data_IF_523283233856
#
_entry.id   IF_523283233856
#
_cell.length_a   1.000
_cell.length_b   1.000
_cell.length_c   1.000
_cell.angle_alpha   90.00
_cell.angle_beta   90.00
_cell.angle_gamma   90.00
#
_symmetry.space_group_name_H-M   'P 1'
#
loop_
_entity.id
_entity.type
_entity.pdbx_description
1 polymer ?
#
# COMPACT_ATOMS: atom_id res chain seq x y z
N UNK A 1 -5.05 23.52 -24.92
CA UNK A 1 -6.15 23.42 -25.97
C UNK A 1 -4.21 23.03 -27.08
N UNK A 2 -4.57 21.78 -27.96
CA UNK A 2 -3.95 21.85 -29.04
C UNK A 2 -4.31 22.27 -30.36
N UNK A 3 -3.91 22.89 -31.16
CA UNK A 3 -4.51 22.91 -32.51
C UNK A 3 -4.48 22.04 -33.71
N UNK A 4 -5.16 21.26 -33.84
CA UNK A 4 -5.04 20.51 -35.31
C UNK A 4 -4.98 20.85 -36.15
N UNK A 5 -4.49 20.85 -36.99
CA UNK A 5 -4.55 21.68 -38.81
C UNK A 5 -5.12 20.00 -39.57
N UNK A 6 -6.54 20.43 -39.75
CA UNK A 6 -7.85 19.41 -40.29
C UNK A 6 -7.45 19.77 -41.84
N UNK A 7 -6.82 18.88 -43.20
CA UNK A 7 -7.29 19.39 -44.28
C UNK A 7 -8.54 18.78 -44.70
N UNK A 8 -9.38 19.51 -45.51
CA UNK A 8 -10.37 18.32 -45.98
C UNK A 8 -10.01 18.20 -47.54
N UNK A 9 -10.13 16.72 -47.57
CA UNK A 9 -10.14 16.26 -48.85
C UNK A 9 -11.70 15.97 -49.43
N UNK A 10 -12.48 17.44 -49.59
CA UNK A 10 -13.03 17.05 -51.05
C UNK A 10 -13.78 18.59 -51.12
N UNK A 11 -13.61 18.98 -52.28
CA UNK A 11 -14.36 20.30 -53.19
C UNK A 11 -13.28 21.24 -53.97
N UNK A 12 -13.34 21.20 -55.04
CA UNK A 12 -13.40 22.68 -55.66
C UNK A 12 -13.36 23.91 -54.81
N UNK A 13 -12.31 24.81 -55.49
CA UNK A 13 -11.69 25.78 -54.63
C UNK A 13 -11.96 26.74 -53.37
N UNK A 14 -10.50 27.23 -52.96
CA UNK A 14 -10.22 27.82 -51.70
C UNK A 14 -9.98 26.69 -50.66
N UNK A 15 -8.82 26.37 -50.71
CA UNK A 15 -8.38 25.38 -49.43
C UNK A 15 -8.91 26.30 -48.23
N UNK A 16 -9.89 26.07 -47.25
CA UNK A 16 -9.95 26.89 -46.05
C UNK A 16 -9.03 25.63 -44.66
N UNK A 17 -7.93 26.64 -44.42
CA UNK A 17 -7.39 25.79 -43.26
C UNK A 17 -8.21 26.11 -42.03
N UNK A 18 -9.44 25.29 -41.63
CA UNK A 18 -10.67 25.42 -40.20
C UNK A 18 -9.17 25.13 -39.22
N UNK A 19 -8.97 26.19 -38.00
CA UNK A 19 -8.14 25.55 -36.66
C UNK A 19 -9.05 25.21 -35.79
N UNK A 20 -9.48 23.59 -35.56
CA UNK A 20 -10.29 23.51 -34.63
C UNK A 20 -9.64 22.69 -33.44
N UNK A 21 -10.32 23.70 -32.73
CA UNK A 21 -9.71 23.86 -31.08
C UNK A 21 -9.66 22.05 -30.87
N UNK A 22 -9.20 21.39 -30.42
CA UNK A 22 -9.47 20.09 -30.05
C UNK A 22 -9.00 20.00 -28.42
N UNK A 23 -9.96 19.64 -27.78
CA UNK A 23 -9.69 19.50 -26.04
C UNK A 23 -8.78 18.08 -25.98
N UNK A 24 -7.77 18.32 -25.84
CA UNK A 24 -6.90 17.31 -25.43
C UNK A 24 -6.96 17.20 -23.90
N UNK A 25 -7.12 15.32 -23.47
CA UNK A 25 -6.94 15.26 -22.46
C UNK A 25 -5.70 15.27 -21.60
N UNK A 26 -5.99 16.00 -20.27
CA UNK A 26 -4.66 15.83 -19.33
C UNK A 26 -4.53 15.33 -18.53
N UNK A 27 -3.38 14.34 -17.54
CA UNK A 27 -3.53 14.43 -16.22
C UNK A 27 -4.46 15.18 -14.82
N UNK A 28 -4.26 16.43 -15.43
CA UNK A 28 -5.33 17.51 -14.48
C UNK A 28 -6.31 17.27 -14.66
N UNK A 29 -7.01 16.33 -16.00
CA UNK A 29 -8.33 16.64 -16.22
C UNK A 29 -8.66 15.24 -15.27
N UNK A 30 -7.88 14.37 -14.82
CA UNK A 30 -8.60 12.92 -13.77
C UNK A 30 -8.76 13.64 -12.76
N UNK A 31 -8.55 14.41 -12.26
CA UNK A 31 -9.00 15.06 -10.88
C UNK A 31 -11.21 14.52 -11.34
N UNK A 32 -11.28 15.81 -11.88
CA UNK A 32 -12.78 16.00 -12.37
C UNK A 32 -13.35 14.43 -12.55
N UNK A 33 -12.73 13.79 -12.97
CA UNK A 33 -13.06 12.61 -13.33
C UNK A 33 -13.71 11.39 -12.29
N UNK A 34 -12.17 11.58 -11.47
CA UNK A 34 -12.74 11.07 -9.86
C UNK A 34 -13.34 11.48 -9.10
N UNK A 35 -13.84 12.96 -9.12
CA UNK A 35 -15.31 13.62 -8.37
C UNK A 35 -16.16 13.31 -9.03
N UNK A 36 -16.78 12.93 -10.40
CA UNK A 36 -17.90 12.46 -10.49
C UNK A 36 -17.51 11.39 -10.45
N UNK A 37 -17.11 10.59 -9.98
CA UNK A 37 -17.18 9.24 -9.58
C UNK A 37 -16.82 8.87 -8.77
N UNK A 38 -17.27 10.26 -7.42
CA UNK A 38 -17.16 9.81 -6.33
C UNK A 38 -15.76 9.37 -5.30
N UNK A 39 -15.10 9.05 -6.46
CA UNK A 39 -13.54 8.33 -5.57
C UNK A 39 -12.83 9.75 -4.51
N UNK A 40 -13.43 9.74 -3.43
CA UNK A 40 -12.62 11.49 -2.54
C UNK A 40 -11.19 10.84 -2.32
N UNK A 41 -10.78 9.84 -2.01
CA UNK A 41 -10.11 9.97 -1.16
C UNK A 41 -8.65 9.89 -2.28
N UNK A 42 -8.75 9.01 -3.79
CA UNK A 42 -8.22 9.26 -4.58
C UNK A 42 -8.03 10.71 -5.22
N UNK A 43 -9.31 11.39 -5.24
CA UNK A 43 -9.12 12.66 -6.12
C UNK A 43 -8.25 13.58 -4.87
N UNK A 44 -8.04 13.56 -3.86
CA UNK A 44 -7.91 14.03 -2.43
C UNK A 44 -6.35 13.58 -2.25
N UNK A 45 -5.97 12.84 -3.23
CA UNK A 45 -4.29 12.43 -2.85
C UNK A 45 -3.77 12.71 -3.63
N UNK A 46 -4.10 12.84 -5.37
CA UNK A 46 -4.24 13.51 -6.48
C UNK A 46 -4.26 14.76 -6.15
N UNK A 47 -5.22 15.66 -6.00
CA UNK A 47 -4.89 16.79 -5.70
C UNK A 47 -3.79 16.91 -4.35
N UNK A 48 -3.35 16.55 -3.69
CA UNK A 48 -2.56 16.99 -2.88
C UNK A 48 -0.81 17.00 -3.41
N UNK A 49 -0.81 15.67 -3.83
CA UNK A 49 0.37 15.08 -5.11
C UNK A 49 0.70 16.39 -6.13
N UNK A 50 -0.67 17.41 -6.93
CA UNK A 50 -0.56 17.95 -7.61
C UNK A 50 -0.06 19.34 -6.73
N UNK A 51 -0.62 19.85 -5.84
CA UNK A 51 -0.35 20.97 -4.98
C UNK A 51 0.50 21.22 -4.55
N UNK A 52 1.37 19.56 -3.59
CA UNK A 52 2.01 20.58 -2.32
C UNK A 52 2.95 20.42 -3.24
N UNK A 53 4.43 21.25 -2.12
CA UNK A 53 5.33 21.67 -2.37
C UNK A 53 6.56 20.38 -3.17
N UNK A 54 7.33 20.69 -4.10
CA UNK A 54 8.53 19.62 -5.21
C UNK A 54 8.55 18.30 -3.38
N UNK A 55 8.49 17.66 -3.91
CA UNK A 55 9.28 16.43 -3.27
C UNK A 55 9.06 15.05 -4.40
N UNK A 56 10.30 14.77 -4.43
CA UNK A 56 10.28 13.38 -5.73
C UNK A 56 11.00 12.35 -4.31
N UNK A 57 10.00 11.38 -4.18
CA UNK A 57 11.11 10.51 -3.41
C UNK A 57 12.19 9.56 -3.82
N UNK A 58 12.85 9.11 -3.17
CA UNK A 58 14.15 8.56 -3.60
C UNK A 58 13.58 7.40 -3.62
N UNK A 59 14.61 6.10 -3.96
CA UNK A 59 14.49 4.69 -3.95
C UNK A 59 14.64 3.86 -3.03
N UNK A 60 15.18 4.58 -1.69
CA UNK A 60 14.73 4.26 -0.07
C UNK A 60 13.85 4.30 0.17
N UNK A 61 13.30 5.44 -0.11
CA UNK A 61 11.86 5.88 0.10
C UNK A 61 10.46 4.94 -0.17
N UNK A 62 10.46 5.04 -1.11
CA UNK A 62 9.43 3.72 -2.19
C UNK A 62 9.85 2.54 -1.56
N UNK A 63 10.84 2.13 -1.52
CA UNK A 63 11.48 0.92 -0.51
C UNK A 63 11.29 0.47 0.72
N UNK A 64 10.93 1.73 1.04
CA UNK A 64 10.89 1.32 2.65
C UNK A 64 11.46 1.20 3.60
N UNK A 65 13.23 2.07 3.32
CA UNK A 65 14.37 2.00 3.95
C UNK A 65 14.96 2.57 4.38
N UNK A 66 14.03 3.74 4.82
CA UNK A 66 13.99 5.09 5.35
C UNK A 66 13.48 5.09 7.28
N UNK A 67 13.92 5.70 7.79
CA UNK A 67 13.52 6.15 8.72
C UNK A 67 12.49 7.02 8.94
N UNK A 68 11.35 6.67 9.12
CA UNK A 68 10.33 7.86 9.06
C UNK A 68 10.35 9.03 9.72
N UNK A 69 10.69 8.91 11.12
CA UNK A 69 11.09 9.96 11.96
C UNK A 69 11.70 11.21 11.43
N UNK A 70 12.59 10.66 10.33
CA UNK A 70 13.87 11.72 9.40
C UNK A 70 12.41 12.66 8.43
N UNK A 71 11.64 12.10 8.10
CA UNK A 71 10.99 12.48 7.15
C UNK A 71 9.93 13.19 7.25
N UNK A 72 9.76 14.69 6.55
CA UNK A 72 9.19 15.84 6.77
C UNK A 72 7.64 15.64 6.92
N UNK A 73 7.04 15.67 8.31
CA UNK A 73 5.37 15.46 8.28
C UNK A 73 5.06 16.23 6.83
N UNK A 74 5.30 17.03 6.42
CA UNK A 74 4.45 17.13 4.93
C UNK A 74 4.19 16.13 4.19
N UNK A 75 5.21 15.56 3.73
CA UNK A 75 5.19 14.22 3.20
C UNK A 75 4.60 13.47 3.77
N UNK A 76 3.65 13.47 4.75
CA UNK A 76 3.40 11.99 5.25
C UNK A 76 1.69 12.72 6.19
N UNK A 77 1.02 11.49 5.32
CA UNK A 77 -0.04 11.83 5.70
C UNK A 77 -0.59 10.45 6.83
N UNK A 78 -1.10 10.44 7.68
CA UNK A 78 -1.24 9.78 8.78
C UNK A 78 -2.52 9.38 9.38
N UNK A 79 -3.53 9.87 8.38
CA UNK A 79 -4.95 10.19 8.80
C UNK A 79 -5.54 9.47 8.07
N UNK A 80 -5.70 8.80 7.20
CA UNK A 80 -6.20 7.87 6.30
C UNK A 80 -7.41 6.96 6.75
N UNK A 81 -8.41 7.33 6.81
CA UNK A 81 -9.17 6.43 7.94
C UNK A 81 -8.97 5.15 7.10
N UNK A 82 -8.81 4.27 8.32
CA UNK A 82 -8.84 2.79 8.01
C UNK A 82 -10.22 2.09 7.77
N UNK A 83 -11.12 2.48 7.98
CA UNK A 83 -12.58 1.82 8.49
C UNK A 83 -13.22 2.22 6.64
N UNK A 84 -12.69 3.08 6.10
CA UNK A 84 -13.08 3.31 4.49
C UNK A 84 -12.73 2.59 3.75
N UNK A 85 -12.03 1.63 3.80
CA UNK A 85 -11.72 0.50 3.08
C UNK A 85 -12.86 -0.65 3.00
N UNK A 86 -13.42 -0.55 4.17
CA UNK A 86 -14.85 -1.56 4.16
C UNK A 86 -16.17 -0.86 3.43
N UNK A 87 -15.49 0.28 3.45
CA UNK A 87 -17.46 0.80 2.60
C UNK A 87 -16.49 1.75 1.03
N UNK A 88 -15.77 1.51 1.03
CA UNK A 88 -15.08 2.69 -0.26
C UNK A 88 -14.71 1.16 -1.54
N UNK A 89 -14.92 0.08 -1.09
CA UNK A 89 -14.27 -1.21 -2.17
C UNK A 89 -15.29 -2.16 -1.40
N UNK A 90 -15.74 -2.63 -2.48
CA UNK A 90 -16.33 -4.24 -2.60
C UNK A 90 -15.55 -5.55 -2.23
N UNK A 91 -14.49 -5.45 -2.66
CA UNK A 91 -13.20 -6.34 -2.79
C UNK A 91 -12.38 -6.11 -1.59
N UNK A 92 -12.23 -5.35 -0.98
CA UNK A 92 -11.28 -5.16 0.22
C UNK A 92 -11.82 -5.91 1.29
N UNK A 93 -13.14 -5.36 1.80
CA UNK A 93 -13.69 -6.13 3.03
C UNK A 93 -13.52 -7.24 3.08
N UNK A 94 -13.79 -7.82 2.20
CA UNK A 94 -13.88 -9.05 2.10
C UNK A 94 -12.84 -10.18 3.06
N UNK A 95 -12.06 -9.31 2.27
CA UNK A 95 -10.18 -10.01 2.17
C UNK A 95 -9.75 -9.91 3.86
N UNK A 96 -9.66 -8.41 4.49
CA UNK A 96 -9.97 -8.31 5.66
C UNK A 96 -10.75 -8.78 6.69
N UNK A 97 -11.56 -9.14 6.30
CA UNK A 97 -12.71 -10.18 7.42
C UNK A 97 -12.17 -11.86 7.03
N UNK A 98 -11.74 -12.11 6.50
CA UNK A 98 -11.26 -13.09 6.16
C UNK A 98 -10.06 -13.52 7.40
N UNK A 99 -9.01 -12.67 6.79
CA UNK A 99 -8.08 -12.46 7.76
C UNK A 99 -7.83 -12.38 8.96
N UNK A 100 -8.86 -11.26 9.60
CA UNK A 100 -9.48 -10.67 10.91
C UNK A 100 -9.73 -12.53 11.91
N UNK A 101 -10.84 -13.22 10.73
CA UNK A 101 -11.25 -14.20 11.33
C UNK A 101 -10.48 -15.45 11.24
N UNK A 102 -9.33 -15.55 10.77
CA UNK A 102 -8.21 -16.68 10.83
C UNK A 102 -7.13 -16.31 12.07
N UNK A 103 -7.20 -14.88 12.54
CA UNK A 103 -6.18 -14.44 13.38
C UNK A 103 -6.84 -14.21 14.93
N UNK A 104 -8.09 -14.57 14.74
CA UNK A 104 -9.06 -13.61 15.89
C UNK A 104 -8.77 -14.82 17.54
N UNK A 105 -8.92 -16.11 16.80
CA UNK A 105 -8.79 -16.66 18.01
C UNK A 105 -7.30 -18.04 17.90
N UNK A 106 -6.71 -18.28 18.16
CA UNK A 106 -5.10 -18.68 17.86
C UNK A 106 -4.93 -19.38 19.51
N UNK A 107 -4.45 -20.86 18.86
CA UNK A 107 -4.08 -21.56 20.27
C UNK A 107 -2.99 -22.65 19.86
N UNK A 108 -1.04 -21.98 19.69
CA UNK A 108 -0.37 -22.46 19.25
C UNK A 108 -0.22 -22.27 17.73
N UNK A 109 -1.09 -22.63 17.27
CA UNK A 109 -0.61 -22.87 15.41
C UNK A 109 -1.47 -21.83 14.86
N UNK A 110 -0.58 -21.42 13.88
CA UNK A 110 -1.26 -20.71 13.12
C UNK A 110 -0.34 -20.24 11.72
N UNK A 111 -0.28 -19.97 10.28
CA UNK A 111 0.86 -19.85 9.38
C UNK A 111 0.76 -17.77 9.48
N UNK A 112 0.02 -17.39 10.28
CA UNK A 112 0.25 -15.54 10.10
C UNK A 112 0.82 -15.55 11.66
N UNK A 113 0.82 -15.85 12.63
CA UNK A 113 1.02 -15.46 13.94
C UNK A 113 1.70 -16.73 15.10
N UNK A 114 1.57 -17.66 14.44
CA UNK A 114 1.54 -19.26 15.17
C UNK A 114 2.37 -19.89 14.87
N UNK A 115 2.71 -21.15 15.42
CA UNK A 115 3.56 -22.01 15.34
C UNK A 115 2.87 -23.16 13.80
N UNK A 116 4.12 -23.50 13.11
CA UNK A 116 3.33 -24.41 12.09
C UNK A 116 3.35 -25.84 12.45
N UNK A 117 2.77 -26.72 11.92
CA UNK A 117 2.47 -28.41 12.08
C UNK A 117 3.62 -29.09 11.09
N UNK A 118 4.26 -30.01 11.94
CA UNK A 118 5.72 -30.25 11.52
C UNK A 118 6.77 -31.05 12.16
N UNK A 119 7.51 -31.45 11.75
CA UNK A 119 8.73 -32.02 12.37
C UNK A 119 9.94 -30.81 12.90
N UNK A 120 9.99 -29.82 11.71
CA UNK A 120 11.15 -28.66 11.46
C UNK A 120 10.84 -27.80 11.36
N UNK A 121 11.26 -26.79 11.19
CA UNK A 121 10.76 -25.15 11.27
C UNK A 121 9.36 -24.89 11.77
N UNK A 122 9.08 -25.16 12.80
CA UNK A 122 7.73 -24.74 13.28
C UNK A 122 7.24 -23.62 13.84
N UNK A 123 8.15 -22.40 13.45
CA UNK A 123 7.86 -20.75 13.76
C UNK A 123 7.42 -20.47 12.21
N UNK A 124 6.10 -19.96 12.51
CA UNK A 124 5.83 -18.59 11.42
C UNK A 124 6.72 -17.86 11.06
N UNK A 125 6.70 -16.67 9.79
CA UNK A 125 7.49 -16.12 9.49
C UNK A 125 7.00 -14.62 10.08
N UNK A 126 5.67 -15.04 10.53
CA UNK A 126 5.20 -13.69 11.61
C UNK A 126 5.66 -14.07 13.18
N UNK A 127 5.74 -15.34 13.66
CA UNK A 127 6.30 -15.22 15.08
C UNK A 127 7.46 -14.48 14.66
N UNK A 128 8.27 -15.59 13.99
CA UNK A 128 9.94 -15.04 13.66
C UNK A 128 10.10 -13.21 14.18
N UNK A 129 9.08 -12.92 13.09
CA UNK A 129 9.40 -11.52 13.02
C UNK A 129 9.32 -10.75 14.18
N UNK A 130 7.70 -11.23 14.93
CA UNK A 130 7.46 -10.62 16.50
C UNK A 130 8.42 -11.55 17.89
N UNK A 131 9.02 -11.79 17.48
CA UNK A 131 10.25 -12.55 18.54
C UNK A 131 11.36 -11.64 17.94
N UNK A 132 11.38 -11.07 16.98
CA UNK A 132 12.54 -10.39 16.48
C UNK A 132 12.27 -9.08 16.85
N UNK A 133 11.24 -8.52 17.24
CA UNK A 133 10.49 -7.37 17.92
C UNK A 133 10.82 -7.16 19.37
N UNK A 134 10.78 -8.81 20.20
CA UNK A 134 10.68 -8.81 21.89
C UNK A 134 12.91 -9.17 21.75
N UNK A 135 13.04 -9.17 20.86
CA UNK A 135 14.45 -9.44 21.24
C UNK A 135 14.97 -7.69 20.84
N UNK A 136 14.60 -7.00 19.96
CA UNK A 136 14.70 -5.55 19.48
C UNK A 136 14.61 -4.74 20.86
N UNK A 137 13.70 -5.41 21.91
CA UNK A 137 13.40 -4.22 23.18
C UNK A 137 14.09 -5.61 24.43
N UNK A 138 14.75 -6.41 23.96
CA UNK A 138 15.49 -7.24 25.09
C UNK A 138 14.99 -7.94 25.96
N UNK A 139 13.50 -8.25 25.34
CA UNK A 139 12.72 -9.08 26.24
C UNK A 139 13.53 -10.98 25.68
N UNK A 140 14.36 -10.67 24.53
CA UNK A 140 14.26 -12.09 24.26
C UNK A 140 16.12 -12.21 24.45
N UNK A 141 16.80 -13.17 24.97
CA UNK A 141 18.11 -13.45 24.75
C UNK A 141 18.40 -14.40 24.45
N UNK A 142 18.69 -14.46 22.87
CA UNK A 142 19.70 -15.50 21.81
C UNK A 142 20.41 -16.10 22.35
N UNK A 143 21.54 -15.70 23.23
CA UNK A 143 22.56 -16.42 23.80
C UNK A 143 22.48 -18.03 24.94
N UNK A 144 21.07 -16.96 25.84
CA UNK A 144 20.48 -17.31 26.96
C UNK A 144 19.24 -18.67 26.47
N UNK A 145 19.00 -18.13 25.38
CA UNK A 145 17.41 -19.03 24.27
C UNK A 145 16.22 -18.63 25.30
N UNK A 146 16.15 -17.19 26.28
CA UNK A 146 15.49 -17.30 27.29
C UNK A 146 14.52 -15.54 27.33
N UNK A 147 13.50 -15.73 27.53
CA UNK A 147 12.63 -14.33 27.62
C UNK A 147 12.54 -14.29 29.09
N UNK A 148 11.80 -12.40 28.57
CA UNK A 148 11.65 -12.11 30.15
C UNK A 148 9.95 -11.97 30.14
N UNK A 149 9.67 -12.10 31.27
CA UNK A 149 8.19 -11.78 31.62
C UNK A 149 8.21 -10.25 31.58
N UNK A 150 7.00 -9.69 30.97
CA UNK A 150 6.80 -8.65 30.33
C UNK A 150 4.81 -8.27 29.90
N UNK A 151 4.47 -7.15 29.91
CA UNK A 151 3.22 -6.48 29.43
C UNK A 151 3.92 -5.22 28.85
N UNK A 152 3.20 -5.50 27.85
CA UNK A 152 3.24 -4.40 26.20
C UNK A 152 1.99 -3.70 26.10
N UNK A 153 1.57 -2.72 26.49
CA UNK A 153 0.81 -2.02 25.87
C UNK A 153 0.99 -1.14 24.75
N UNK A 154 0.41 -0.59 23.46
CA UNK A 154 0.51 0.05 22.25
C UNK A 154 -0.86 0.70 21.96
N UNK A 155 -2.01 0.37 22.82
CA UNK A 155 -3.37 0.21 22.04
C UNK A 155 -3.15 2.05 21.64
N UNK A 156 -2.58 3.02 22.07
CA UNK A 156 -2.57 4.68 21.97
C UNK A 156 -1.60 4.67 20.87
N UNK A 157 -0.87 3.51 20.42
CA UNK A 157 0.40 4.45 19.00
C UNK A 157 -0.38 4.36 18.35
N UNK A 158 0.19 5.44 17.47
CA UNK A 158 -0.11 5.47 15.99
C UNK A 158 0.30 4.50 14.65
N UNK A 159 -0.24 4.24 13.90
CA UNK A 159 0.41 3.60 12.41
C UNK A 159 2.20 3.57 12.25
N UNK A 160 2.32 4.86 12.23
CA UNK A 160 4.08 5.00 12.16
C UNK A 160 4.90 4.53 13.23
N UNK A 161 4.69 4.52 14.55
CA UNK A 161 5.22 4.00 15.92
C UNK A 161 5.22 2.92 15.67
N UNK A 162 4.01 2.16 15.85
CA UNK A 162 3.40 0.58 15.45
C UNK A 162 4.73 -0.26 14.43
N UNK A 163 4.48 0.47 13.17
CA UNK A 163 5.76 0.54 12.03
C UNK A 163 7.56 0.05 12.46
N UNK A 164 7.29 0.53 13.19
CA UNK A 164 8.96 1.08 14.09
C UNK A 164 9.31 -0.39 15.11
N UNK A 165 7.70 -0.39 15.92
CA UNK A 165 8.20 -0.97 17.39
C UNK A 165 7.70 -2.84 17.23
N UNK A 166 5.73 -2.94 16.91
CA UNK A 166 5.17 -4.20 17.46
C UNK A 166 4.58 -4.92 15.98
N UNK A 167 4.83 -4.08 14.53
CA UNK A 167 4.43 -5.05 13.30
C UNK A 167 5.52 -5.79 13.44
N UNK A 168 4.63 -7.08 12.87
CA UNK A 168 5.45 -8.50 12.76
C UNK A 168 4.83 -8.95 11.70
N UNK A 169 3.42 -8.73 10.73
CA UNK A 169 3.33 -9.22 10.06
C UNK A 169 2.94 -8.20 8.59
N UNK A 170 2.06 -8.81 7.51
CA UNK A 170 1.36 -7.92 6.67
C UNK A 170 0.35 -9.04 5.86
N UNK A 171 -0.17 -8.32 4.64
CA UNK A 171 -1.19 -9.88 3.88
C UNK A 171 -1.08 -8.26 2.75
N UNK A 172 -1.03 -8.80 1.44
CA UNK A 172 -1.15 -7.84 0.53
C UNK A 172 -2.88 -8.08 -0.54
N UNK A 173 -3.50 -6.49 -0.93
CA UNK A 173 -4.20 -6.53 -1.75
C UNK A 173 -4.27 -6.07 -2.82
N UNK A 174 -4.95 -6.76 -3.76
CA UNK A 174 -4.91 -6.31 -5.17
C UNK A 174 -3.98 -6.54 -5.84
N UNK A 175 -2.82 -7.50 -5.47
CA UNK A 175 -1.36 -8.03 -6.15
C UNK A 175 -1.44 -9.24 -6.60
N UNK A 176 -2.78 -10.37 -6.45
CA UNK A 176 -2.48 -11.14 -7.67
C UNK A 176 -3.19 -11.43 -8.59
N UNK A 177 -2.76 -11.72 -9.90
CA UNK A 177 -2.95 -11.76 -11.43
C UNK A 177 -4.42 -11.61 -11.73
N UNK A 178 -5.17 -12.48 -10.62
CA UNK A 178 -6.89 -12.62 -10.63
C UNK A 178 -7.37 -11.32 -10.14
N UNK A 179 -7.15 -10.46 -9.04
CA UNK A 179 -7.53 -9.57 -8.26
C UNK A 179 -7.23 -8.07 -9.94
N UNK A 180 -5.62 -8.53 -10.09
CA UNK A 180 -5.50 -7.20 -11.63
C UNK A 180 -6.02 -7.58 -12.73
N UNK A 181 -6.86 -8.32 -12.88
CA UNK A 181 -7.36 -8.87 -14.37
C UNK A 181 -9.27 -8.73 -13.71
N UNK A 182 -9.71 -8.84 -12.42
CA UNK A 182 -10.82 -9.03 -12.31
C UNK A 182 -11.38 -7.62 -11.39
N UNK A 183 -10.56 -7.23 -10.95
CA UNK A 183 -11.29 -5.71 -9.96
C UNK A 183 -11.78 -4.29 -10.53
N UNK A 184 -12.60 -3.95 -10.35
CA UNK A 184 -13.25 -3.16 -10.72
C UNK A 184 -12.56 -1.71 -10.37
N UNK A 185 -11.94 -0.65 -11.32
CA UNK A 185 -11.89 0.26 -10.28
C UNK A 185 -12.83 1.32 -9.98
N UNK A 186 -12.15 1.46 -8.60
CA UNK A 186 -12.68 2.43 -7.02
C UNK A 186 -12.26 3.42 -6.51
N UNK A 187 -12.56 4.30 -5.58
CA UNK A 187 -11.71 4.44 -4.83
C UNK A 187 -10.40 4.26 -4.08
N UNK A 188 -10.56 3.10 -3.88
CA UNK A 188 -9.62 2.21 -3.38
C UNK A 188 -8.47 2.03 -4.17
N UNK A 189 -8.78 1.66 -5.11
CA UNK A 189 -7.61 1.39 -5.89
C UNK A 189 -7.03 3.10 -6.44
N UNK A 190 -7.85 3.91 -6.65
CA UNK A 190 -7.12 5.09 -7.57
C UNK A 190 -6.14 5.36 -6.46
N UNK A 191 -6.54 4.96 -5.33
CA UNK A 191 -5.76 6.17 -4.00
C UNK A 191 -4.31 5.49 -4.08
N UNK A 192 -4.58 3.77 -3.64
CA UNK A 192 -3.39 3.12 -3.34
C UNK A 192 -2.97 1.52 -4.37
N UNK A 193 -4.06 1.65 -5.12
CA UNK A 193 -4.00 0.59 -6.29
C UNK A 193 -3.85 -0.82 -5.81
N UNK A 194 -2.44 -1.34 -5.77
CA UNK A 194 -2.21 -2.76 -4.85
C UNK A 194 -1.45 -2.57 -3.69
N UNK A 195 -2.00 -2.83 -2.27
CA UNK A 195 -1.53 -1.98 -1.02
C UNK A 195 -1.57 -3.31 -0.17
N UNK A 196 -0.42 -3.13 0.98
CA UNK A 196 0.15 -3.75 1.91
C UNK A 196 -1.43 -3.25 3.35
N UNK A 197 -2.02 -4.30 4.06
CA UNK A 197 -2.21 -4.05 5.11
C UNK A 197 -1.61 -5.02 6.13
N UNK A 198 -0.37 -3.76 7.15
CA UNK A 198 -0.08 -4.48 7.86
C UNK A 198 -0.73 -4.58 9.81
N UNK A 199 0.02 -5.93 10.64
CA UNK A 199 -0.05 -6.30 11.66
C UNK A 199 0.76 -6.18 12.59
N UNK A 200 0.07 -5.75 13.54
CA UNK A 200 1.01 -5.34 14.96
C UNK A 200 0.16 -5.38 16.11
N UNK A 201 1.00 -5.97 17.32
CA UNK A 201 0.22 -6.42 18.67
C UNK A 201 0.55 -5.15 19.23
N UNK A 202 -0.64 -4.74 19.59
CA UNK A 202 -1.18 -3.38 20.33
C UNK A 202 -1.15 -4.05 22.44
N UNK A 203 -1.65 -5.58 22.44
CA UNK A 203 -2.04 -5.72 24.00
C UNK A 203 -1.09 -6.73 24.00
N UNK A 204 0.35 -7.18 24.59
CA UNK A 204 1.10 -8.42 24.47
C UNK A 204 1.44 -8.59 26.15
N UNK A 205 1.01 -9.81 26.55
CA UNK A 205 2.13 -10.56 27.93
C UNK A 205 2.43 -11.71 27.26
N UNK A 206 3.78 -11.42 28.30
CA UNK A 206 4.89 -12.67 28.56
C UNK A 206 4.96 -13.35 29.99
N UNK A 207 4.65 -14.43 30.03
CA UNK A 207 4.90 -15.13 31.14
C UNK A 207 5.17 -16.33 31.31
N UNK A 208 6.47 -16.67 32.52
CA UNK A 208 6.93 -17.95 32.30
C UNK A 208 6.11 -18.68 33.07
N UNK A 209 6.45 -20.37 32.84
CA UNK A 209 5.11 -20.85 33.61
C UNK A 209 6.39 -21.65 34.63
N UNK A 210 5.95 -22.61 35.80
CA UNK A 210 6.70 -23.51 36.37
C UNK A 210 7.67 -24.40 35.78
N UNK A 211 7.21 -24.95 34.31
CA UNK A 211 7.94 -25.35 33.74
C UNK A 211 9.15 -25.27 32.59
N UNK A 212 9.30 -24.34 32.27
CA UNK A 212 10.39 -23.28 32.15
C UNK A 212 9.75 -22.56 30.39
N UNK A 213 8.17 -22.61 30.11
CA UNK A 213 7.86 -22.29 29.12
C UNK A 213 7.63 -21.05 29.26
N UNK A 214 7.25 -20.47 28.11
CA UNK A 214 6.98 -18.92 27.81
C UNK A 214 5.89 -18.63 26.91
N UNK A 215 5.08 -18.16 28.04
CA UNK A 215 3.80 -18.11 27.64
C UNK A 215 3.41 -16.85 27.04
N UNK A 216 3.13 -16.54 25.37
CA UNK A 216 3.06 -15.06 25.22
C UNK A 216 1.30 -15.26 24.73
N UNK A 217 0.60 -14.36 25.68
CA UNK A 217 -0.63 -13.91 24.80
C UNK A 217 -1.03 -12.39 24.62
N UNK A 218 -1.62 -12.59 23.69
CA UNK A 218 -2.04 -11.25 22.90
C UNK A 218 -3.52 -11.10 22.39
N UNK A 219 -4.19 -9.86 23.27
CA UNK A 219 -5.72 -9.56 23.58
C UNK A 219 -5.76 -8.90 22.57
N UNK A 220 -5.02 -7.76 22.08
CA UNK A 220 -5.40 -6.69 20.52
C UNK A 220 -4.62 -6.75 19.71
N UNK A 221 -4.82 -6.67 18.42
CA UNK A 221 -3.81 -6.25 17.47
C UNK A 221 -4.62 -5.27 16.89
N UNK A 222 -3.54 -4.56 15.75
CA UNK A 222 -3.58 -3.47 15.15
C UNK A 222 -3.35 -3.55 13.49
N UNK A 223 -4.50 -3.38 12.77
CA UNK A 223 -4.49 -3.24 11.24
C UNK A 223 -4.11 -1.82 10.74
N UNK A 224 -3.17 -1.58 10.11
CA UNK A 224 -3.33 -0.61 9.75
C UNK A 224 -2.47 -0.36 7.95
N UNK A 225 -2.63 0.66 6.81
CA UNK A 225 -1.97 0.72 5.71
C UNK A 225 -0.92 1.44 5.87
N UNK A 226 0.34 0.91 5.33
CA UNK A 226 1.11 1.80 4.92
C UNK A 226 1.51 1.80 3.37
N UNK A 227 1.54 3.00 2.70
CA UNK A 227 1.47 3.07 1.46
C UNK A 227 2.86 4.30 0.87
N UNK A 228 3.53 4.44 -0.42
CA UNK A 228 3.82 5.63 -0.92
C UNK A 228 2.64 6.36 -2.15
N UNK A 229 2.49 7.28 -2.11
CA UNK A 229 1.32 7.92 -2.93
C UNK A 229 2.75 8.49 -4.16
N UNK A 230 3.32 8.21 -4.97
CA UNK A 230 4.08 8.57 -6.22
C UNK A 230 4.12 7.60 -7.68
N UNK A 231 5.11 8.23 -8.24
CA UNK A 231 4.91 8.42 -9.93
C UNK A 231 5.94 7.32 -10.49
N UNK A 232 7.61 7.46 -9.89
CA UNK A 232 8.73 6.48 -10.26
C UNK A 232 8.56 4.96 -10.82
N UNK A 233 9.29 5.00 -11.55
CA UNK A 233 9.27 3.86 -12.66
C UNK A 233 10.31 3.25 -11.85
N UNK A 234 10.58 2.07 -11.65
CA UNK A 234 11.32 0.51 -10.88
C UNK A 234 11.32 -0.23 -12.14
N UNK A 235 12.15 0.02 -13.54
CA UNK A 235 11.84 -0.96 -14.19
C UNK A 235 10.97 0.08 -15.95
N UNK A 236 9.84 -0.79 -16.32
CA UNK A 236 8.98 0.19 -16.92
C UNK A 236 8.14 0.93 -16.85
N UNK A 237 7.95 1.78 -17.83
CA UNK A 237 6.92 2.68 -17.43
C UNK A 237 5.38 2.06 -17.43
N UNK A 238 4.92 2.33 -15.73
CA UNK A 238 4.01 1.52 -15.54
C UNK A 238 3.01 2.50 -15.79
N UNK A 239 1.90 1.12 -16.43
CA UNK A 239 0.36 2.00 -16.84
C UNK A 239 -0.52 2.39 -15.40
N UNK A 240 -0.93 3.54 -15.91
CA UNK A 240 -2.00 3.82 -14.99
C UNK A 240 -3.45 3.72 -15.28
N UNK A 241 -3.79 3.29 -16.12
CA UNK A 241 -5.55 2.94 -16.86
C UNK A 241 -5.63 4.06 -18.27
N UNK A 242 -6.57 3.80 -19.14
CA UNK A 242 -7.41 4.74 -20.05
C UNK A 242 -8.21 6.07 -19.49
N UNK A 243 -8.16 7.17 -19.52
CA UNK A 243 -8.79 7.64 -18.63
C UNK A 243 -9.32 9.01 -19.85
N UNK A 244 -10.66 9.11 -19.59
CA UNK A 244 -11.21 9.81 -20.44
C UNK A 244 -12.29 10.72 -19.72
N UNK A 245 -12.71 11.93 -20.34
CA UNK A 245 -13.63 13.02 -19.40
C UNK A 245 -14.95 12.70 -18.64
N UNK A 246 -15.58 10.94 -18.40
CA UNK A 246 -16.37 10.51 -18.26
C UNK A 246 -15.78 9.65 -16.85
N UNK A 247 -14.74 8.65 -17.46
CA UNK A 247 -14.30 7.32 -17.06
C UNK A 247 -12.92 6.97 -17.21
N UNK A 248 -12.58 5.79 -16.98
CA UNK A 248 -11.80 5.24 -16.79
C UNK A 248 -11.56 3.84 -17.26
N UNK A 249 -11.02 3.02 -18.22
CA UNK A 249 -10.80 2.34 -18.59
C UNK A 249 -9.15 1.50 -18.06
N UNK A 250 -9.89 -0.23 -17.28
CA UNK A 250 -7.98 -0.42 -17.10
C UNK A 250 -7.44 -1.20 -18.17
N UNK A 251 -6.20 -1.30 -18.42
CA UNK A 251 -5.64 -1.97 -19.23
C UNK A 251 -5.84 -3.02 -19.78
N UNK A 252 -6.31 -3.78 -20.59
CA UNK A 252 -6.86 -5.00 -20.89
C UNK A 252 -5.23 -5.49 -21.32
N UNK A 253 -5.22 -6.78 -21.71
CA UNK A 253 -3.81 -7.00 -22.02
C UNK A 253 -3.00 -6.81 -23.24
N UNK A 254 -4.69 -6.85 -24.14
CA UNK A 254 -3.69 -6.70 -25.57
C UNK A 254 -3.58 -5.20 -25.81
N UNK A 255 -4.25 -4.39 -24.84
CA UNK A 255 -4.19 -2.60 -24.88
C UNK A 255 -2.48 -3.00 -24.08
N UNK A 256 -2.41 -3.67 -23.38
CA UNK A 256 -0.93 -3.58 -22.76
C UNK A 256 0.21 -4.06 -24.00
N UNK A 257 -0.02 -4.91 -24.04
CA UNK A 257 0.73 -5.75 -25.17
C UNK A 257 0.85 -4.59 -26.39
N UNK A 258 0.01 -3.91 -26.87
CA UNK A 258 0.34 -2.74 -27.68
C UNK A 258 0.51 -1.24 -27.24
N UNK A 259 0.69 -1.08 -25.90
CA UNK A 259 1.31 0.35 -25.47
C UNK A 259 0.57 0.71 -26.68
N UNK A 260 -0.99 0.76 -26.15
CA UNK A 260 -1.87 1.96 -27.83
C UNK A 260 -1.64 3.42 -26.60
N UNK A 261 -1.88 4.50 -27.11
CA UNK A 261 -1.60 5.43 -26.53
C UNK A 261 -3.08 6.28 -26.44
N UNK A 262 -4.00 5.63 -27.02
CA UNK A 262 -5.46 5.85 -27.04
C UNK A 262 -6.39 4.96 -27.47
N UNK A 263 -7.28 4.18 -26.54
CA UNK A 263 -7.86 3.37 -27.19
C UNK A 263 -10.04 3.75 -27.03
N UNK A 264 -11.05 3.44 -27.95
CA UNK A 264 -12.46 3.89 -27.87
C UNK A 264 -13.15 3.02 -27.71
N UNK A 265 -13.76 3.32 -26.87
CA UNK A 265 -14.94 2.19 -26.33
C UNK A 265 -16.32 3.47 -26.58
N UNK A 266 -17.45 2.33 -26.63
CA UNK A 266 -18.40 2.75 -26.80
C UNK A 266 -18.78 4.34 -27.55
N UNK A 267 -17.74 4.24 -28.57
CA UNK A 267 -17.62 5.73 -29.26
C UNK A 267 -16.75 6.59 -28.21
N UNK A 268 -16.16 6.69 -27.20
CA UNK A 268 -15.66 7.53 -26.51
C UNK A 268 -14.33 7.30 -26.26
N UNK A 269 -13.48 8.66 -26.45
CA UNK A 269 -11.98 8.20 -26.74
C UNK A 269 -11.95 8.04 -25.34
N UNK A 270 -10.24 7.30 -24.97
CA UNK A 270 -9.62 6.86 -23.30
C UNK A 270 -8.26 7.11 -24.45
N UNK A 271 -7.07 7.88 -23.43
CA UNK A 271 -6.17 8.05 -23.36
C UNK A 271 -4.64 7.56 -22.30
N UNK A 272 -3.88 6.95 -22.61
CA UNK A 272 -3.45 6.36 -21.78
C UNK A 272 -2.40 6.80 -20.92
N UNK A 273 -2.62 6.73 -19.42
CA UNK A 273 -1.96 7.73 -18.34
C UNK A 273 -1.18 6.47 -18.03
N UNK A 274 -0.01 7.00 -17.88
CA UNK A 274 1.37 5.67 -17.02
C UNK A 274 2.40 6.67 -15.92
N UNK A 275 2.93 6.49 -15.00
CA UNK A 275 4.33 7.08 -14.31
C UNK A 275 4.55 8.00 -15.21
N UNK A 276 5.00 7.58 -16.50
CA UNK A 276 5.65 9.01 -17.43
C UNK A 276 5.13 10.08 -17.69
N UNK A 277 4.12 9.67 -17.83
CA UNK A 277 2.92 11.28 -17.82
C UNK A 277 2.87 11.94 -16.47
N UNK A 278 3.15 12.21 -15.13
CA UNK A 278 3.55 12.17 -14.03
C UNK A 278 4.64 13.17 -14.23
N UNK A 279 5.87 12.06 -14.44
CA UNK A 279 6.87 12.90 -14.53
C UNK A 279 7.42 13.36 -15.09
N UNK A 280 6.66 13.81 -16.20
CA UNK A 280 6.59 15.05 -17.60
C UNK A 280 6.24 16.10 -17.06
N UNK A 281 4.80 16.02 -15.86
CA UNK A 281 4.22 16.96 -15.63
C UNK A 281 5.02 17.34 -14.68
N UNK A 282 5.20 16.87 -13.87
CA UNK A 282 6.67 17.10 -12.57
C UNK A 282 8.11 18.49 -13.30
N UNK A 283 8.71 17.30 -14.56
CA UNK A 283 9.96 18.09 -15.38
C UNK A 283 9.09 19.32 -15.67
N UNK A 284 8.07 19.69 -16.10
CA UNK A 284 7.26 21.00 -16.65
C UNK A 284 7.23 21.51 -16.35
N UNK A 285 6.92 22.06 -14.83
CA UNK A 285 6.40 22.53 -13.43
C UNK A 285 7.85 22.72 -13.12
N UNK A 286 9.03 22.08 -12.80
CA UNK A 286 10.39 22.38 -12.59
C UNK A 286 10.67 23.57 -13.34
N UNK A 287 10.76 22.83 -14.56
CA UNK A 287 11.04 24.16 -15.94
C UNK A 287 10.77 25.75 -15.59
N UNK A 288 9.43 25.06 -15.85
CA UNK A 288 8.42 26.41 -15.18
C UNK A 288 8.73 27.51 -13.96
N UNK A 289 9.79 27.21 -12.77
CA UNK A 289 10.40 27.46 -12.18
C UNK A 289 8.84 27.14 -10.79
N UNK A 290 7.77 26.36 -10.71
CA UNK A 290 6.74 25.59 -9.79
C UNK A 290 7.21 25.20 -9.24
N UNK A 291 7.00 25.33 -7.45
CA UNK A 291 7.14 24.34 -6.33
C UNK A 291 6.44 23.43 -6.20
N UNK A 292 5.85 22.78 -6.95
CA UNK A 292 4.92 21.56 -7.16
C UNK A 292 4.86 20.19 -7.64
N UNK A 293 4.31 19.03 -7.24
CA UNK A 293 4.27 17.86 -7.84
C UNK A 293 4.97 16.95 -6.40
N UNK A 294 4.64 17.00 -5.19
CA UNK A 294 5.02 16.36 -3.91
C UNK A 294 4.64 14.66 -4.04
N UNK A 295 5.51 13.85 -3.92
CA UNK A 295 5.01 12.93 -3.42
C UNK A 295 4.52 12.84 -1.85
N UNK A 296 4.28 11.80 -1.25
CA UNK A 296 3.89 11.78 0.20
C UNK A 296 3.45 10.14 0.44
N UNK A 297 4.22 10.15 1.69
CA UNK A 297 4.00 8.51 2.19
C UNK A 297 2.36 8.37 3.04
N UNK A 298 2.01 7.29 2.73
CA UNK A 298 0.73 6.98 3.30
C UNK A 298 0.47 6.00 4.53
N UNK A 299 -0.12 6.29 5.36
CA UNK A 299 -0.61 5.88 7.12
C UNK A 299 -1.91 5.94 7.49
N UNK A 300 -3.09 4.79 7.34
CA UNK A 300 -4.12 4.83 7.52
C UNK A 300 -3.90 4.83 9.35
N UNK A 301 -4.69 5.56 9.76
CA UNK A 301 -5.50 5.12 11.14
C UNK A 301 -5.38 3.69 11.86
N UNK A 302 -5.60 3.03 12.89
CA UNK A 302 -5.14 2.01 13.72
C UNK A 302 -6.55 1.59 13.37
N UNK A 303 -6.82 0.02 12.91
CA UNK A 303 -7.98 -0.39 13.08
C UNK A 303 -7.92 -1.46 14.04
N UNK A 304 -7.86 -1.43 16.03
CA UNK A 304 -8.03 -2.34 16.54
C UNK A 304 -8.76 -3.81 16.63
N UNK A 305 -8.55 -4.85 16.39
CA UNK A 305 -8.82 -5.82 17.04
C UNK A 305 -8.67 -6.63 18.56
N UNK A 306 -10.05 -7.03 18.72
CA UNK A 306 -9.98 -7.87 19.43
C UNK A 306 -9.66 -8.96 19.45
N UNK A 307 -8.52 -10.06 19.91
CA UNK A 307 -8.30 -11.03 19.78
C UNK A 307 -7.74 -12.04 21.05
N UNK A 308 -8.09 -13.37 21.19
CA UNK A 308 -7.61 -14.20 22.11
C UNK A 308 -6.25 -14.88 21.34
N UNK A 309 -5.16 -14.94 21.52
CA UNK A 309 -4.06 -15.37 20.87
C UNK A 309 -3.58 -16.34 22.29
N UNK A 310 -2.61 -17.27 22.33
CA UNK A 310 -1.72 -18.06 23.26
C UNK A 310 -0.94 -18.69 22.28
N UNK A 311 0.53 -18.65 22.99
CA UNK A 311 1.49 -19.56 21.88
C UNK A 311 2.69 -19.66 23.33
N UNK A 312 2.71 -21.10 23.26
CA UNK A 312 4.33 -21.42 24.15
C UNK A 312 5.21 -21.52 23.12
N UNK A 313 6.50 -21.11 24.05
CA UNK A 313 8.00 -20.92 23.84
C UNK A 313 8.57 -21.82 24.37
N UNK A 314 9.65 -22.64 24.06
CA UNK A 314 10.73 -22.99 24.77
C UNK A 314 11.77 -22.82 23.81
N UNK A 315 12.94 -22.95 24.80
CA UNK A 315 14.32 -22.94 23.91
C UNK A 315 14.70 -23.29 22.56
N UNK A 316 13.59 -24.40 22.43
CA UNK A 316 13.85 -25.05 21.35
C UNK A 316 13.56 -24.08 20.00
N UNK A 317 12.27 -23.38 20.38
CA UNK A 317 11.82 -22.29 19.77
C UNK A 317 12.82 -21.27 19.07
N UNK A 318 13.36 -20.82 20.21
CA UNK A 318 14.60 -19.97 20.42
C UNK A 318 15.85 -20.01 19.49
N UNK A 319 16.24 -21.56 19.40
CA UNK A 319 16.89 -21.81 18.60
C UNK A 319 16.65 -22.08 17.46
N UNK A 320 15.32 -22.14 17.01
CA UNK A 320 14.99 -22.40 15.34
C UNK A 320 14.85 -21.19 15.27
N UNK A 321 14.59 -20.11 15.83
CA UNK A 321 14.17 -18.30 15.70
C UNK A 321 16.26 -18.04 15.53
N UNK A 322 16.78 -18.62 16.50
CA UNK A 322 18.07 -17.62 16.46
C UNK A 322 18.79 -18.35 15.04
N UNK A 323 18.41 -19.73 14.35
CA UNK A 323 19.27 -20.34 14.02
C UNK A 323 18.59 -19.79 11.94
N UNK A 324 17.52 -19.20 12.01
CA UNK A 324 16.74 -18.80 11.01
C UNK A 324 17.18 -17.49 10.51
N UNK A 325 17.47 -16.77 11.65
CA UNK A 325 17.67 -15.46 11.17
C UNK A 325 19.70 -15.15 11.00
N UNK A 326 20.13 -16.02 11.87
CA UNK A 326 21.88 -15.88 11.06
C UNK A 326 21.94 -16.27 10.20
N UNK A 327 21.19 -16.50 8.97
CA UNK A 327 21.37 -17.01 7.42
C UNK A 327 21.11 -16.08 6.63
N UNK A 328 20.16 -15.30 7.77
CA UNK A 328 20.06 -13.87 6.85
C UNK A 328 20.42 -12.48 7.11
N UNK A 329 21.53 -12.60 7.93
CA UNK A 329 22.39 -11.20 8.15
C UNK A 329 23.69 -12.37 6.78
#
# INVERSE_FOLDING_TARGET
MANVKVKSKLTDKNESKEIIPVKIFKITDILDVMDKKGWKIAAGFMRKWFNDPYYEMSKQEKLNKVDMHSINKQHIVDDLPFDWLYTASTRVSPIINNVVKNISEVREYNETLGKLKGVANQLSNGLIAMIGRLEHLGLVDRKSKAMKSAFLDYSEMPAIELDRTSQFNYFPIGDTLWEKATDELDDVYGALGSFIVKIAFLNLNITQDKTGFYRIEINELGLYVRDTYEFMNDGDDQPLGYWGWDNVVKPGIISELFESAKITEDGKDYFRVTNGSFVQYREKCHKEGKNVTGDFFVYSTVKRIKVDITIHLNDIDIEEYVTRTNKRA
#
